data_IF_563622871146
#
_entry.id   IF_563622871146
#
_cell.length_a   1.000
_cell.length_b   1.000
_cell.length_c   1.000
_cell.angle_alpha   90.00
_cell.angle_beta   90.00
_cell.angle_gamma   90.00
#
_symmetry.space_group_name_H-M   'P 1'
#
loop_
_entity.id
_entity.type
_entity.pdbx_description
1 polymer ?
#
# COMPACT_ATOMS: atom_id res chain seq x y z
N UNK A 1 -18.90 -7.14 -3.65
CA UNK A 1 -18.22 -6.92 -5.18
C UNK A 1 -17.56 -7.62 -5.91
N UNK A 2 -16.29 -8.55 -4.63
CA UNK A 2 -15.46 -9.50 -5.31
C UNK A 2 -16.29 -10.89 -5.26
N UNK A 3 -17.09 -11.22 -4.57
CA UNK A 3 -17.82 -12.05 -4.57
C UNK A 3 -19.42 -12.40 -5.18
N UNK A 4 -19.61 -11.05 -6.31
CA UNK A 4 -20.80 -11.14 -6.93
C UNK A 4 -19.75 -10.96 -8.56
N UNK A 5 -18.92 -11.46 -8.31
CA UNK A 5 -17.82 -11.43 -9.95
C UNK A 5 -17.62 -10.07 -10.41
N UNK A 6 -17.85 -8.95 -9.75
CA UNK A 6 -17.45 -7.76 -10.33
C UNK A 6 -15.55 -7.48 -10.38
N UNK A 7 -15.26 -7.09 -11.73
CA UNK A 7 -13.62 -6.86 -11.74
C UNK A 7 -13.09 -5.78 -10.62
N UNK A 8 -12.65 -6.67 -9.41
CA UNK A 8 -11.88 -5.96 -8.18
C UNK A 8 -10.92 -6.39 -8.14
N UNK A 9 -9.85 -5.27 -7.74
CA UNK A 9 -8.47 -5.91 -7.68
C UNK A 9 -8.17 -6.78 -6.39
N UNK A 10 -7.45 -7.64 -6.52
CA UNK A 10 -7.03 -8.43 -5.70
C UNK A 10 -6.40 -7.81 -4.20
N UNK A 11 -6.28 -8.19 -3.55
CA UNK A 11 -6.75 -7.11 -1.69
C UNK A 11 -6.43 -8.20 -0.44
N UNK A 12 -6.40 -8.05 0.73
CA UNK A 12 -6.95 -8.55 1.96
C UNK A 12 -7.07 -7.49 2.82
N UNK A 13 -7.93 -8.07 3.71
CA UNK A 13 -8.18 -6.98 5.12
C UNK A 13 -7.23 -7.44 5.89
N UNK A 14 -6.72 -6.37 6.93
CA UNK A 14 -6.17 -6.28 8.66
C UNK A 14 -7.67 -6.23 8.89
N UNK A 15 -7.98 -7.60 9.69
CA UNK A 15 -9.48 -7.20 10.94
C UNK A 15 -8.92 -6.24 12.11
N UNK A 16 -10.07 -5.15 12.61
CA UNK A 16 -10.37 -4.42 13.62
C UNK A 16 -9.37 -5.16 14.74
N UNK A 17 -9.47 -6.84 14.76
CA UNK A 17 -9.31 -7.54 16.22
C UNK A 17 -7.53 -6.99 15.92
N UNK A 18 -6.90 -7.13 14.96
CA UNK A 18 -5.38 -6.83 14.77
C UNK A 18 -4.96 -5.32 15.58
N UNK A 19 -5.67 -4.16 15.40
CA UNK A 19 -5.77 -2.79 15.48
C UNK A 19 -5.70 -3.16 17.33
N UNK A 20 -6.53 -3.71 17.99
CA UNK A 20 -6.53 -3.86 19.52
C UNK A 20 -5.62 -4.70 20.10
N UNK A 21 -4.92 -5.44 19.40
CA UNK A 21 -3.80 -6.29 19.64
C UNK A 21 -2.50 -5.38 19.58
N UNK A 22 -2.94 -4.61 18.89
CA UNK A 22 -1.46 -3.15 18.49
C UNK A 22 -1.00 -2.90 19.63
N UNK A 23 -2.73 -1.99 20.07
CA UNK A 23 -2.51 -1.13 21.20
C UNK A 23 -2.42 -1.86 22.56
N UNK A 24 -3.02 -3.07 22.66
CA UNK A 24 -2.98 -3.96 24.17
C UNK A 24 -0.94 -4.11 24.18
N UNK A 25 -0.47 -4.18 22.99
CA UNK A 25 1.12 -4.98 22.69
C UNK A 25 1.96 -3.43 22.17
N UNK A 26 1.41 -2.38 23.32
CA UNK A 26 2.52 -1.22 23.70
C UNK A 26 2.36 -0.49 21.71
N UNK A 27 1.35 -0.27 21.24
CA UNK A 27 1.88 -0.17 19.84
C UNK A 27 2.79 -1.08 18.75
N UNK A 28 2.66 -2.03 18.98
CA UNK A 28 3.59 -3.27 18.47
C UNK A 28 2.89 -3.95 18.07
N UNK A 29 3.08 -4.91 16.70
CA UNK A 29 3.07 -5.64 15.98
C UNK A 29 3.87 -7.36 16.47
N UNK A 30 2.93 -7.97 16.28
CA UNK A 30 3.55 -9.68 16.84
C UNK A 30 3.85 -10.26 15.26
N UNK A 31 4.92 -11.37 16.02
CA UNK A 31 5.81 -11.88 14.55
C UNK A 31 4.56 -12.42 13.97
N UNK A 32 3.63 -12.98 14.68
CA UNK A 32 2.68 -13.96 14.13
C UNK A 32 1.90 -12.79 13.27
N UNK A 33 1.56 -11.87 13.39
CA UNK A 33 0.87 -10.83 12.61
C UNK A 33 1.33 -10.73 11.31
N UNK A 34 2.71 -10.43 11.49
CA UNK A 34 3.66 -10.04 10.36
C UNK A 34 3.84 -11.08 9.22
N UNK A 35 4.13 -12.12 9.60
CA UNK A 35 3.91 -13.56 9.17
C UNK A 35 2.69 -13.66 8.31
N UNK A 36 1.51 -12.97 8.44
CA UNK A 36 0.25 -13.59 8.58
C UNK A 36 -0.06 -12.70 6.68
N UNK A 37 0.51 -11.25 7.56
CA UNK A 37 0.12 -9.75 6.43
C UNK A 37 1.52 -10.53 5.08
N UNK A 38 2.73 -10.97 5.23
CA UNK A 38 3.44 -11.93 4.45
C UNK A 38 3.34 -12.89 3.42
N UNK A 39 2.13 -13.77 4.32
CA UNK A 39 1.48 -15.02 3.34
C UNK A 39 0.37 -14.18 2.52
N UNK A 40 -0.69 -13.30 2.99
CA UNK A 40 -1.60 -13.09 2.26
C UNK A 40 -1.27 -12.05 0.88
N UNK A 41 0.26 -11.51 1.33
CA UNK A 41 0.73 -10.59 -0.02
C UNK A 41 1.18 -11.30 -1.02
N UNK A 42 1.73 -12.57 -0.97
CA UNK A 42 2.10 -13.69 -1.49
C UNK A 42 0.84 -14.03 -2.71
N UNK A 43 0.25 -14.39 -1.62
CA UNK A 43 -1.56 -14.67 -2.61
C UNK A 43 -2.06 -13.71 -3.55
N UNK A 44 -1.72 -12.15 -3.20
CA UNK A 44 -2.01 -11.08 -4.11
C UNK A 44 -0.85 -10.99 -5.42
N UNK A 45 0.53 -11.44 -5.10
CA UNK A 45 1.67 -11.84 -5.96
C UNK A 45 1.22 -12.76 -6.88
N UNK A 46 0.65 -13.23 -6.95
CA UNK A 46 0.28 -14.91 -7.20
C UNK A 46 -1.01 -14.37 -8.74
N UNK A 47 -2.20 -13.92 -7.38
CA UNK A 47 -3.38 -14.05 -8.24
C UNK A 47 -2.96 -12.43 -9.38
N UNK A 48 -1.86 -11.80 -8.92
CA UNK A 48 -1.83 -10.73 -10.06
C UNK A 48 -0.54 -10.49 -10.76
N UNK A 49 0.30 -11.99 -11.01
CA UNK A 49 0.94 -12.37 -11.64
C UNK A 49 2.26 -11.39 -11.70
N UNK A 50 2.56 -10.27 -10.61
CA UNK A 50 3.33 -9.66 -10.20
C UNK A 50 3.93 -9.86 -8.84
N UNK A 51 5.00 -9.06 -8.18
CA UNK A 51 5.82 -9.25 -7.29
C UNK A 51 6.44 -7.82 -6.36
N UNK A 52 5.85 -7.83 -5.42
CA UNK A 52 6.22 -6.79 -4.29
C UNK A 52 7.54 -6.39 -4.00
N UNK A 53 7.98 -5.35 -4.98
CA UNK A 53 9.84 -5.14 -5.07
C UNK A 53 10.69 -5.48 -6.11
N UNK A 54 9.62 -6.17 -7.20
CA UNK A 54 10.73 -6.79 -8.21
C UNK A 54 10.74 -5.45 -9.45
N UNK A 55 12.17 -5.58 -9.58
CA UNK A 55 13.10 -5.04 -10.68
C UNK A 55 12.20 -5.36 -12.00
N UNK A 56 11.23 -6.02 -12.30
CA UNK A 56 10.96 -6.02 -14.08
C UNK A 56 9.63 -6.01 -14.11
N UNK A 57 8.99 -6.73 -12.78
CA UNK A 57 7.12 -6.44 -12.91
C UNK A 57 6.65 -6.22 -11.61
N UNK A 58 6.99 -5.07 -10.54
CA UNK A 58 6.60 -4.65 -9.27
C UNK A 58 4.97 -4.48 -9.64
N UNK A 59 4.89 -4.96 -7.89
CA UNK A 59 3.47 -5.23 -7.57
C UNK A 59 3.58 -3.82 -6.71
N UNK A 60 2.15 -3.15 -7.05
CA UNK A 60 2.06 -1.91 -5.79
C UNK A 60 1.04 -1.84 -5.61
N UNK A 61 0.50 -1.87 -4.30
CA UNK A 61 -0.38 -2.09 -3.71
C UNK A 61 -1.05 -0.67 -2.91
N UNK A 62 -2.25 -0.52 -2.29
CA UNK A 62 -2.83 0.79 -2.27
C UNK A 62 -3.15 0.19 -0.62
N UNK A 63 -2.90 1.28 0.57
CA UNK A 63 -3.47 1.21 1.75
C UNK A 63 -4.18 1.67 2.11
N UNK A 64 -5.45 1.31 2.65
CA UNK A 64 -7.25 2.34 3.18
C UNK A 64 -7.07 2.03 4.61
N UNK A 65 -7.37 3.23 5.40
CA UNK A 65 -7.86 2.83 6.60
C UNK A 65 -9.72 2.29 6.46
N UNK A 66 -9.43 1.45 7.61
CA UNK A 66 -11.61 1.50 7.45
C UNK A 66 -11.69 0.70 8.91
N UNK A 67 -13.22 1.76 8.86
CA UNK A 67 -13.33 0.86 10.91
C UNK A 67 -15.33 1.05 10.30
N UNK A 68 -15.16 0.06 11.41
CA UNK A 68 -17.03 -0.65 11.34
C UNK A 68 -17.67 0.29 11.01
N UNK A 69 -17.31 1.64 11.14
CA UNK A 69 -18.63 2.68 11.18
C UNK A 69 -17.67 3.84 10.42
N UNK A 70 -18.38 4.44 9.05
CA UNK A 70 -17.68 5.35 8.40
C UNK A 70 -17.26 6.68 9.56
N UNK A 71 -15.80 6.77 9.71
CA UNK A 71 -15.63 7.85 10.33
C UNK A 71 -14.62 9.11 9.61
N UNK A 72 -15.12 10.27 9.47
CA UNK A 72 -14.29 11.58 8.97
C UNK A 72 -13.36 11.34 10.12
N UNK A 73 -12.18 11.65 9.13
CA UNK A 73 -10.48 11.91 9.38
C UNK A 73 -10.02 10.77 10.15
N UNK A 74 -10.03 9.40 9.92
CA UNK A 74 -9.33 8.48 9.66
C UNK A 74 -8.29 8.65 8.49
N UNK A 75 -7.35 7.81 9.09
CA UNK A 75 -6.10 7.69 7.91
C UNK A 75 -6.22 7.62 6.75
N UNK A 76 -5.45 8.97 5.52
CA UNK A 76 -5.75 9.04 4.61
C UNK A 76 -5.40 7.84 3.72
N UNK A 77 -5.63 7.41 2.24
CA UNK A 77 -5.24 6.53 1.81
C UNK A 77 -3.96 6.77 1.09
N UNK A 78 -3.23 5.67 1.02
CA UNK A 78 -1.96 5.64 0.88
C UNK A 78 -1.35 4.61 -0.71
N UNK A 79 -1.47 5.40 -1.90
CA UNK A 79 -1.15 4.87 -3.24
C UNK A 79 0.03 4.57 -3.72
N UNK A 80 0.31 3.45 -4.56
CA UNK A 80 1.72 3.26 -5.33
C UNK A 80 2.81 2.59 -4.05
N UNK A 81 2.19 2.14 -3.00
CA UNK A 81 3.15 1.39 -2.29
C UNK A 81 4.27 0.36 -2.41
N UNK A 82 5.19 0.39 -2.73
CA UNK A 82 6.03 -0.45 -3.30
C UNK A 82 7.06 0.01 -4.51
N UNK A 83 6.73 1.25 -4.48
CA UNK A 83 7.92 2.50 -5.42
C UNK A 83 8.82 2.42 -4.83
N UNK A 84 10.85 2.59 -5.40
CA UNK A 84 11.40 3.02 -4.79
C UNK A 84 12.41 3.43 -6.18
N UNK A 85 13.95 3.89 -6.38
CA UNK A 85 14.65 4.07 -7.38
C UNK A 85 14.75 3.33 -8.37
N UNK A 86 14.71 1.79 -7.67
CA UNK A 86 14.91 0.56 -8.98
C UNK A 86 13.26 0.32 -9.08
N UNK A 87 12.26 0.33 -8.68
CA UNK A 87 10.85 -0.12 -8.89
C UNK A 87 10.40 1.15 -9.87
N UNK A 88 10.81 1.92 -9.53
CA UNK A 88 10.37 3.12 -10.18
C UNK A 88 10.79 3.20 -11.88
N UNK A 89 11.69 2.55 -12.02
CA UNK A 89 12.22 1.87 -13.64
C UNK A 89 11.79 1.02 -14.14
N UNK A 90 11.21 0.34 -13.23
CA UNK A 90 10.56 -0.77 -13.88
C UNK A 90 9.05 -0.27 -14.04
N UNK A 91 8.82 0.05 -13.59
CA UNK A 91 7.19 0.64 -13.67
C UNK A 91 7.49 1.23 -14.94
N UNK A 92 8.38 2.39 -15.39
CA UNK A 92 8.64 2.96 -16.56
C UNK A 92 8.76 2.26 -17.43
N UNK A 93 9.72 1.45 -17.56
CA UNK A 93 9.95 0.51 -18.92
C UNK A 93 8.38 -0.34 -19.03
N UNK A 94 7.75 -0.72 -17.85
CA UNK A 94 6.45 -1.72 -18.28
C UNK A 94 5.52 -0.70 -19.02
N UNK A 95 5.59 0.29 -18.74
CA UNK A 95 4.51 1.34 -19.32
C UNK A 95 4.87 2.04 -20.44
N UNK A 96 6.18 1.91 -20.70
CA UNK A 96 6.67 3.14 -21.73
C UNK A 96 6.90 4.30 -21.88
N UNK A 97 6.42 4.66 -20.35
CA UNK A 97 5.94 6.31 -19.42
C UNK A 97 6.80 6.34 -18.60
N UNK A 98 8.09 7.19 -18.49
CA UNK A 98 9.03 7.75 -17.58
C UNK A 98 8.04 8.64 -16.62
N UNK A 99 7.53 9.37 -17.68
CA UNK A 99 6.55 10.85 -16.82
C UNK A 99 5.52 10.07 -15.93
N UNK A 100 4.85 9.09 -16.21
CA UNK A 100 3.90 7.93 -15.60
C UNK A 100 4.26 7.53 -14.43
N UNK A 101 5.58 6.96 -14.75
CA UNK A 101 6.03 6.46 -13.33
C UNK A 101 6.86 7.95 -12.47
N UNK A 102 7.25 8.08 -12.80
CA UNK A 102 7.98 9.13 -11.74
C UNK A 102 6.89 10.48 -11.02
N UNK A 103 5.77 10.35 -11.95
CA UNK A 103 4.42 11.58 -11.32
C UNK A 103 3.85 10.20 -10.01
N UNK A 104 4.31 8.75 -10.18
CA UNK A 104 3.42 8.06 -9.32
C UNK A 104 4.55 8.20 -8.36
N UNK A 105 5.72 7.94 -8.61
CA UNK A 105 7.01 8.19 -7.48
C UNK A 105 6.52 9.29 -6.57
N UNK A 106 7.14 10.29 -7.47
CA UNK A 106 6.74 11.59 -6.17
C UNK A 106 5.66 11.68 -5.53
N UNK A 107 4.21 11.35 -6.07
CA UNK A 107 2.76 11.12 -5.41
C UNK A 107 2.85 10.42 -4.32
N UNK A 108 3.76 9.39 -4.34
CA UNK A 108 3.96 8.22 -3.35
C UNK A 108 4.83 8.81 -2.30
N UNK A 109 5.73 9.66 -2.50
CA UNK A 109 7.07 10.26 -1.21
C UNK A 109 5.84 11.08 -0.55
N UNK A 110 5.37 11.78 -1.52
CA UNK A 110 4.54 12.87 -0.66
C UNK A 110 3.18 12.46 -0.10
N UNK A 111 2.80 11.00 -0.45
CA UNK A 111 1.48 10.92 0.61
C UNK A 111 2.43 9.85 1.74
N UNK A 112 3.09 9.28 1.58
CA UNK A 112 3.95 8.49 2.45
C UNK A 112 4.56 9.31 3.55
N UNK A 113 5.55 10.63 2.84
CA UNK A 113 5.87 11.25 4.20
C UNK A 113 5.03 11.87 4.89
N UNK A 114 3.72 12.42 4.12
CA UNK A 114 2.92 13.43 5.10
C UNK A 114 2.00 11.88 5.48
N UNK A 115 1.33 11.20 5.55
CA UNK A 115 0.12 9.76 6.15
C UNK A 115 1.27 8.89 7.30
N UNK A 116 2.67 8.78 6.87
CA UNK A 116 3.04 8.00 7.77
C UNK A 116 4.19 8.72 8.51
N UNK A 117 4.99 9.27 8.34
CA UNK A 117 5.95 10.00 8.47
C UNK A 117 5.76 11.15 9.38
N UNK A 118 4.67 11.55 9.09
CA UNK A 118 4.08 13.38 9.52
C UNK A 118 4.63 14.65 9.28
N UNK A 119 4.99 14.59 7.98
CA UNK A 119 5.56 15.55 7.11
C UNK A 119 4.48 16.84 6.63
N UNK A 120 4.65 17.87 7.25
CA UNK A 120 3.45 18.54 6.62
C UNK A 120 3.60 18.94 4.78
N UNK A 121 2.31 18.19 4.57
CA UNK A 121 1.57 18.27 3.43
C UNK A 121 2.52 19.86 2.15
N UNK A 122 2.46 20.85 2.63
CA UNK A 122 2.86 22.10 2.07
C UNK A 122 4.41 22.01 1.44
N UNK A 123 4.92 21.30 2.64
CA UNK A 123 6.77 21.09 2.08
C UNK A 123 7.04 20.95 0.83
N UNK A 124 6.09 19.48 0.22
CA UNK A 124 6.11 18.59 -1.01
C UNK A 124 5.89 19.93 -2.25
N UNK A 125 4.62 21.12 -1.88
CA UNK A 125 3.96 21.58 -2.64
C UNK A 125 4.52 23.01 -3.17
N UNK A 126 5.28 23.54 -2.13
CA UNK A 126 6.53 24.38 -2.03
C UNK A 126 7.67 24.08 -3.31
#
# INVERSE_FOLDING_TARGET
MRKLGLPVPPGFTISTKVCDIFYKNKKKLTTKIIKEIKKELKLIEKESNKKFGDLKNPLLVSVRSGARISMPGMMDTILNLGLNDKTVLALASKTLNMRFAKDSYRRFIQMYGNVVMGVEGHKFEE
#
